data_IF_838733821629
#
_entry.id   IF_838733821629
#
_cell.length_a   1.000
_cell.length_b   1.000
_cell.length_c   1.000
_cell.angle_alpha   90.00
_cell.angle_beta   90.00
_cell.angle_gamma   90.00
#
_symmetry.space_group_name_H-M   'P 1'
#
loop_
_entity.id
_entity.type
_entity.pdbx_description
1 polymer ?
#
# COMPACT_ATOMS: atom_id res chain seq x y z
N UNK A 1 -1.36 3.93 -11.70
CA UNK A 1 -0.24 3.69 -10.56
C UNK A 1 0.60 4.41 -11.06
N UNK A 2 1.75 5.05 -9.99
CA UNK A 2 3.03 6.12 -10.17
C UNK A 2 4.05 5.56 -10.76
N UNK A 3 4.97 6.51 -10.79
CA UNK A 3 6.78 5.96 -11.46
C UNK A 3 7.48 5.33 -10.46
N UNK A 4 7.14 5.36 -9.28
CA UNK A 4 8.01 4.02 -8.66
C UNK A 4 7.39 2.82 -7.99
N UNK A 5 6.01 2.46 -8.69
CA UNK A 5 5.93 1.53 -8.22
C UNK A 5 6.22 0.37 -9.53
N UNK A 6 6.87 -0.78 -8.58
CA UNK A 6 6.96 -1.73 -9.21
C UNK A 6 5.88 -2.91 -9.55
N UNK A 7 5.15 -3.26 -10.18
CA UNK A 7 4.01 -4.14 -10.15
C UNK A 7 5.13 -5.44 -9.84
N UNK A 8 3.82 -6.22 -8.96
CA UNK A 8 4.35 -7.87 -8.65
C UNK A 8 3.96 -8.59 -10.47
N UNK A 9 5.03 -9.49 -10.26
CA UNK A 9 5.06 -10.99 -11.14
C UNK A 9 3.54 -10.99 -11.33
N UNK A 10 2.82 -11.32 -12.77
CA UNK A 10 1.48 -11.34 -12.63
C UNK A 10 0.90 -13.04 -12.11
N UNK A 11 1.82 -13.96 -11.69
CA UNK A 11 1.77 -14.88 -10.95
C UNK A 11 1.52 -14.98 -9.68
N UNK A 12 2.05 -14.10 -8.60
CA UNK A 12 2.39 -13.29 -7.48
C UNK A 12 0.84 -12.74 -6.79
N UNK A 13 -0.02 -13.61 -6.65
CA UNK A 13 -1.13 -13.49 -6.48
C UNK A 13 -1.78 -12.77 -4.91
N UNK A 14 -0.25 -13.46 -4.10
CA UNK A 14 -0.68 -12.45 -3.12
C UNK A 14 0.18 -11.36 -2.41
N UNK A 15 0.94 -10.50 -3.11
CA UNK A 15 1.91 -9.74 -3.95
C UNK A 15 0.43 -9.10 -4.37
N UNK A 16 -0.43 -9.36 -5.73
CA UNK A 16 -1.37 -8.40 -6.08
C UNK A 16 -2.57 -8.06 -5.06
N UNK A 17 -3.18 -9.14 -4.15
CA UNK A 17 -3.92 -8.81 -3.34
C UNK A 17 -3.34 -8.07 -1.80
N UNK A 18 -1.89 -7.96 -1.76
CA UNK A 18 -1.50 -7.02 -1.20
C UNK A 18 -1.28 -5.41 -1.39
N UNK A 19 -1.58 -5.50 -3.18
CA UNK A 19 -1.76 -4.39 -3.46
C UNK A 19 -3.04 -3.42 -3.70
N UNK A 20 -4.17 -4.35 -3.77
CA UNK A 20 -5.38 -4.16 -4.10
C UNK A 20 -6.27 -3.66 -2.83
N UNK A 21 -6.00 -4.33 -1.47
CA UNK A 21 -5.61 -4.02 0.13
C UNK A 21 -5.71 -2.51 0.43
N UNK A 22 -4.00 -2.98 0.44
CA UNK A 22 -3.70 -1.11 0.32
C UNK A 22 -4.47 0.15 -0.08
N UNK A 23 -4.28 -0.57 -1.77
CA UNK A 23 -4.97 0.57 -2.36
C UNK A 23 -6.57 0.74 -2.27
N UNK A 24 -7.33 0.06 -2.26
CA UNK A 24 -8.85 0.23 -1.13
C UNK A 24 -8.78 0.92 0.17
N UNK A 25 -7.87 0.97 0.93
CA UNK A 25 -7.59 1.36 2.03
C UNK A 25 -7.20 3.03 2.01
N UNK A 26 -7.11 3.07 0.42
CA UNK A 26 -6.79 4.79 0.39
C UNK A 26 -4.93 4.76 -0.05
N UNK A 27 -4.58 3.91 0.17
CA UNK A 27 -2.90 4.19 -0.09
C UNK A 27 -2.91 4.17 -1.73
N UNK A 28 -1.24 5.27 -1.97
CA UNK A 28 -0.89 5.41 -3.04
C UNK A 28 0.49 5.47 -3.25
N UNK A 29 0.66 4.75 -4.54
CA UNK A 29 2.51 4.51 -4.86
C UNK A 29 3.11 5.12 -5.83
N UNK A 30 2.64 6.47 -5.92
CA UNK A 30 3.19 8.20 -6.48
C UNK A 30 4.21 8.71 -5.84
N UNK A 31 4.57 8.37 -4.55
CA UNK A 31 5.81 9.04 -4.07
C UNK A 31 7.25 8.69 -4.93
N UNK A 32 7.60 10.02 -5.40
CA UNK A 32 9.03 10.25 -5.93
C UNK A 32 9.75 10.45 -4.68
N UNK A 33 9.34 11.14 -3.09
CA UNK A 33 10.54 11.11 -2.35
C UNK A 33 9.93 9.93 -1.50
N UNK A 34 10.81 9.36 -0.34
CA UNK A 34 10.92 8.84 0.77
C UNK A 34 9.84 9.44 1.55
N UNK A 35 8.80 8.48 2.00
CA UNK A 35 7.53 9.07 2.72
C UNK A 35 8.30 8.98 4.24
N UNK A 36 8.15 10.18 4.83
CA UNK A 36 8.84 9.99 6.60
C UNK A 36 7.90 9.25 7.12
N UNK A 37 7.51 7.96 6.42
CA UNK A 37 6.30 7.13 7.39
C UNK A 37 6.96 5.76 7.84
N UNK A 38 6.49 4.62 8.33
CA UNK A 38 7.16 3.32 8.41
C UNK A 38 6.85 2.74 6.93
N UNK A 39 8.11 2.04 6.35
CA UNK A 39 8.20 1.07 4.96
C UNK A 39 6.65 0.36 5.02
N UNK A 40 6.14 0.01 3.72
CA UNK A 40 4.85 -0.62 3.58
C UNK A 40 5.09 -2.30 3.94
N UNK A 41 4.16 -2.69 4.55
CA UNK A 41 3.77 -4.21 4.60
C UNK A 41 4.86 -4.73 3.81
N UNK A 42 5.33 -6.11 4.06
CA UNK A 42 6.08 -7.20 3.30
C UNK A 42 5.03 -8.25 2.43
N UNK A 43 4.68 -8.93 3.49
CA UNK A 43 3.33 -9.49 3.45
C UNK A 43 1.94 -8.91 3.18
N UNK A 44 1.17 -9.94 2.77
CA UNK A 44 -0.49 -9.79 3.00
C UNK A 44 -0.95 -9.83 4.03
N UNK A 45 -0.41 -10.34 5.20
CA UNK A 45 -1.05 -10.59 6.38
C UNK A 45 -0.73 -9.42 7.16
N UNK A 46 0.45 -8.99 7.23
CA UNK A 46 0.69 -7.58 7.39
C UNK A 46 -0.27 -6.29 7.83
N UNK A 47 -1.04 -6.64 6.36
CA UNK A 47 -1.46 -5.29 5.58
C UNK A 47 -2.52 -4.60 6.71
N UNK A 48 -3.49 -5.37 6.90
CA UNK A 48 -4.74 -5.42 8.28
C UNK A 48 -4.36 -4.59 9.28
N UNK A 49 -3.04 -4.90 9.95
CA UNK A 49 -2.45 -4.82 11.27
C UNK A 49 -1.79 -3.26 10.56
N UNK A 50 -1.13 -3.05 9.69
CA UNK A 50 -0.36 -1.98 9.37
C UNK A 50 -1.39 -0.74 8.93
N UNK A 51 -2.89 -0.81 8.31
CA UNK A 51 -3.68 -0.18 8.00
C UNK A 51 -4.22 0.12 9.56
N UNK A 52 -4.51 -0.17 9.93
CA UNK A 52 -4.91 -0.32 11.88
C UNK A 52 -3.93 1.09 12.30
N UNK A 53 -2.92 0.51 11.93
CA UNK A 53 -1.91 1.22 13.48
C UNK A 53 -1.43 2.51 12.56
N UNK A 54 -1.42 2.62 11.36
CA UNK A 54 -1.28 3.31 10.60
C UNK A 54 -2.23 4.43 10.22
N UNK A 55 -3.24 5.04 11.01
CA UNK A 55 -4.15 5.73 10.18
C UNK A 55 -3.93 7.13 9.71
N UNK A 56 -3.17 7.56 9.60
CA UNK A 56 -2.34 9.29 9.11
C UNK A 56 -1.33 8.59 8.36
N UNK A 57 -0.97 7.81 7.81
CA UNK A 57 0.53 7.67 6.76
C UNK A 57 0.52 8.35 5.92
N UNK A 58 1.61 8.89 5.56
CA UNK A 58 1.68 9.82 4.45
C UNK A 58 1.36 9.50 2.94
N UNK A 59 1.69 8.05 2.75
CA UNK A 59 0.87 7.61 1.83
C UNK A 59 -0.43 7.20 1.65
N UNK A 60 -1.27 7.43 2.47
CA UNK A 60 -2.96 6.95 2.58
C UNK A 60 -3.66 7.85 2.33
N UNK A 61 -4.09 8.67 0.90
CA UNK A 61 -3.82 9.79 0.66
C UNK A 61 -5.99 10.16 0.14
N UNK A 62 -6.49 8.82 0.04
CA UNK A 62 -7.59 9.01 -0.60
C UNK A 62 -8.65 8.05 0.45
N UNK A 63 -9.53 8.53 0.85
CA UNK A 63 -10.51 7.51 1.29
C UNK A 63 -10.69 5.99 1.26
N UNK A 64 -11.13 5.19 2.29
CA UNK A 64 -11.34 3.79 1.83
C UNK A 64 -11.75 3.22 0.93
N UNK A 65 -12.13 2.63 -0.63
CA UNK A 65 -13.06 2.16 -1.14
C UNK A 65 -14.11 1.37 -0.75
N UNK A 66 -15.14 1.63 -0.63
CA UNK A 66 -16.50 1.09 0.10
C UNK A 66 -16.79 -0.37 0.09
#
# INVERSE_FOLDING_TARGET
MGRSFKAPPAKDIEQWAKVEALFDAGFRFDSYRSADGPPLPSRLSEVEDFIRDNPSHPLRVAPPAR
#
